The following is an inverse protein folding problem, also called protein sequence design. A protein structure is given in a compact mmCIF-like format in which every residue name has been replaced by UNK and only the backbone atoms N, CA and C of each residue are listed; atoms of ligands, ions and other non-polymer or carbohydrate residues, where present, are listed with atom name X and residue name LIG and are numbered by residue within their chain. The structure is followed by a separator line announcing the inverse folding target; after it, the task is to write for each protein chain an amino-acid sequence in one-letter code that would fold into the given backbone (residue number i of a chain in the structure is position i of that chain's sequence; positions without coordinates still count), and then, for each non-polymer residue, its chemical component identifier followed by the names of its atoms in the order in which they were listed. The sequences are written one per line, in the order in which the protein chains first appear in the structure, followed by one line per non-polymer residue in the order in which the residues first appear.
data_IF_155033906208
#
_entry.id   IF_155033906208
#
_cell.length_a   1.000
_cell.length_b   1.000
_cell.length_c   1.000
_cell.angle_alpha   90.00
_cell.angle_beta   90.00
_cell.angle_gamma   90.00
#
_symmetry.space_group_name_H-M   'P 1'
#
loop_
_entity.id
_entity.type
_entity.pdbx_description
1 polymer ?
#
# COMPACT_ATOMS: atom_id res chain seq x y z
N UNK A 1 4.69 13.20 14.99
CA UNK A 1 5.95 12.88 14.09
C UNK A 1 6.70 11.76 13.93
N UNK A 2 6.63 10.45 14.30
CA UNK A 2 6.82 9.57 14.58
C UNK A 2 7.86 8.32 13.80
N UNK A 3 7.08 8.72 12.84
CA UNK A 3 7.33 8.09 11.31
C UNK A 3 9.15 8.18 10.87
N UNK A 4 9.84 9.03 11.12
CA UNK A 4 11.16 9.21 10.56
C UNK A 4 12.22 9.12 11.99
N UNK A 5 11.25 8.80 13.50
CA UNK A 5 12.24 8.44 14.33
C UNK A 5 12.47 6.72 14.25
N UNK A 6 10.89 6.35 13.92
CA UNK A 6 10.99 4.98 13.82
C UNK A 6 11.72 4.13 12.71
N UNK A 7 12.11 4.63 11.12
CA UNK A 7 12.43 4.38 10.18
C UNK A 7 14.00 5.61 9.87
N UNK A 8 14.83 5.14 9.91
CA UNK A 8 16.04 6.59 10.11
C UNK A 8 16.89 6.44 9.04
N UNK A 9 16.46 5.06 8.17
CA UNK A 9 17.15 4.82 7.07
C UNK A 9 17.03 5.96 5.51
N UNK A 10 18.00 6.01 5.01
CA UNK A 10 17.14 6.93 3.67
C UNK A 10 16.30 6.20 2.85
N UNK A 11 15.31 6.90 2.66
CA UNK A 11 13.93 6.29 1.74
C UNK A 11 14.33 7.38 0.06
N UNK A 12 14.13 6.33 -0.98
CA UNK A 12 14.38 7.34 -1.85
C UNK A 12 13.30 8.47 -2.32
N UNK A 13 13.54 9.68 -2.92
CA UNK A 13 12.89 10.48 -2.70
C UNK A 13 11.48 10.72 -3.28
N UNK A 14 11.32 9.22 -4.99
CA UNK A 14 10.16 8.70 -5.28
C UNK A 14 9.17 8.55 -4.51
N UNK A 15 9.51 7.50 -3.36
CA UNK A 15 8.83 6.74 -2.40
C UNK A 15 8.56 7.76 -1.21
N UNK A 16 9.81 8.73 -0.88
CA UNK A 16 9.60 9.28 0.16
C UNK A 16 8.29 10.17 0.41
N UNK A 17 8.42 11.29 -0.71
CA UNK A 17 7.36 12.42 -1.37
C UNK A 17 5.72 11.38 -1.13
N UNK A 18 5.14 10.53 -1.42
CA UNK A 18 4.08 10.08 -1.40
C UNK A 18 3.84 9.32 -0.48
N UNK A 19 4.61 8.66 0.34
CA UNK A 19 4.61 8.00 1.55
C UNK A 19 4.37 9.12 3.05
N UNK A 20 4.63 10.14 2.94
CA UNK A 20 4.68 11.60 3.54
C UNK A 20 3.29 11.72 3.36
N UNK A 21 3.09 11.77 2.47
CA UNK A 21 1.35 12.47 1.83
C UNK A 21 0.31 11.02 2.25
N UNK A 22 1.09 10.55 2.13
CA UNK A 22 0.12 8.87 2.32
C UNK A 22 -0.48 9.50 4.55
N UNK A 23 1.10 9.37 5.01
CA UNK A 23 1.26 9.62 6.50
C UNK A 23 0.52 10.11 7.15
N UNK A 24 0.15 12.12 6.07
CA UNK A 24 -0.26 13.13 6.39
C UNK A 24 -1.51 12.47 6.61
N UNK A 25 -2.67 12.26 5.43
CA UNK A 25 -3.87 11.81 4.31
C UNK A 25 -4.76 10.69 6.30
N UNK A 26 -3.70 9.88 6.38
CA UNK A 26 -4.33 8.88 7.13
C UNK A 26 -4.21 9.15 9.01
N UNK A 27 -3.22 10.65 9.02
CA UNK A 27 -3.37 10.55 10.54
C UNK A 27 -4.54 11.77 10.82
N UNK A 28 -4.44 12.89 9.91
CA UNK A 28 -5.81 13.44 9.94
C UNK A 28 -7.19 12.42 9.81
N UNK A 29 -7.52 11.55 9.11
CA UNK A 29 -8.41 10.28 9.41
C UNK A 29 -8.39 9.57 10.62
N UNK A 30 -6.84 8.94 11.22
CA UNK A 30 -6.78 8.09 12.47
C UNK A 30 -7.38 9.15 13.66
N UNK A 31 -7.32 10.35 13.31
CA UNK A 31 -7.70 10.72 14.78
C UNK A 31 -9.02 11.73 14.57
N UNK A 32 -10.08 11.12 13.60
CA UNK A 32 -11.29 11.90 13.46
C UNK A 32 -11.66 11.31 15.12
N UNK A 33 -12.77 11.85 15.66
CA UNK A 33 -13.72 11.25 16.54
C UNK A 33 -14.27 9.89 16.18
N UNK A 34 -14.84 9.86 15.02
CA UNK A 34 -15.58 8.91 14.16
C UNK A 34 -15.02 7.73 13.74
N UNK A 35 -13.68 8.18 14.14
CA UNK A 35 -12.49 6.79 13.55
C UNK A 35 -13.04 5.77 14.34
N UNK A 36 -13.14 4.43 13.55
CA UNK A 36 -12.97 3.19 14.31
C UNK A 36 -12.39 2.44 12.77
N UNK A 37 -11.25 1.60 13.26
CA UNK A 37 -10.91 0.79 12.67
C UNK A 37 -11.49 -0.29 11.70
N UNK A 38 -11.21 -0.92 10.53
CA UNK A 38 -12.03 -1.28 10.26
C UNK A 38 -11.13 -2.29 8.61
N UNK A 39 -11.56 -3.86 8.72
CA UNK A 39 -10.55 -4.40 7.92
C UNK A 39 -10.78 -4.01 6.31
N UNK A 40 -11.84 -3.81 5.62
CA UNK A 40 -11.75 -2.81 4.16
C UNK A 40 -10.93 -1.82 4.21
N UNK A 41 -10.58 -0.91 5.23
CA UNK A 41 -9.74 0.08 5.10
C UNK A 41 -8.36 -0.45 5.25
N UNK A 42 -8.20 -1.53 5.99
CA UNK A 42 -6.69 -2.28 6.14
C UNK A 42 -6.54 -2.55 4.86
N UNK A 43 -7.36 -3.77 4.23
CA UNK A 43 -6.81 -4.05 2.71
C UNK A 43 -6.84 -3.05 1.75
N UNK A 44 -7.40 -2.20 1.70
CA UNK A 44 -7.15 -1.31 0.77
C UNK A 44 -5.91 -0.20 1.19
N UNK A 45 -5.69 -0.02 2.28
CA UNK A 45 -4.27 0.44 2.94
C UNK A 45 -2.94 -0.17 2.09
N UNK A 46 -3.21 -1.48 2.18
CA UNK A 46 -1.94 -2.84 2.16
C UNK A 46 -2.03 -2.83 0.96
N UNK A 47 -3.02 -2.51 0.01
CA UNK A 47 -3.01 -2.82 -1.74
C UNK A 47 -2.46 -1.33 -2.33
N UNK A 48 -3.11 -0.01 -1.50
CA UNK A 48 -1.91 1.13 -1.88
C UNK A 48 -0.83 1.11 -1.59
N UNK A 49 -0.32 0.73 -0.37
CA UNK A 49 1.18 0.27 0.16
C UNK A 49 2.41 -0.88 -0.74
N UNK A 50 1.44 -1.81 -1.05
CA UNK A 50 2.60 -3.11 -1.58
C UNK A 50 2.46 -2.65 -3.01
N UNK A 51 1.50 -1.67 -4.01
CA UNK A 51 1.51 -1.07 -4.73
C UNK A 51 2.56 -0.02 -5.18
N UNK A 52 1.97 0.85 -4.53
CA UNK A 52 3.45 2.06 -3.78
C UNK A 52 5.11 1.78 -3.91
N UNK A 53 5.30 0.38 -3.28
CA UNK A 53 6.42 0.31 -2.72
C UNK A 53 6.99 -1.04 -4.17
N UNK A 54 6.38 -0.94 -4.90
CA UNK A 54 6.35 -2.30 -6.27
C UNK A 54 8.19 -1.70 -7.04
N UNK A 55 9.23 -2.41 -6.75
CA UNK A 55 10.29 -2.34 -7.40
C UNK A 55 11.58 -1.52 -6.04
N UNK A 56 10.96 -1.52 -5.18
CA UNK A 56 11.59 -1.32 -3.37
C UNK A 56 12.90 -1.91 -3.57
N UNK A 57 14.04 -1.48 -3.57
CA UNK A 57 15.31 -2.54 -3.64
C UNK A 57 15.46 -3.99 -2.72
N UNK A 58 15.08 -3.87 -1.70
CA UNK A 58 14.99 -4.48 -0.62
C UNK A 58 13.54 -4.77 0.35
N UNK A 59 13.06 -5.79 0.26
CA UNK A 59 11.84 -6.55 0.72
C UNK A 59 12.07 -6.14 2.13
N UNK A 60 12.94 -6.15 3.44
CA UNK A 60 13.07 -5.94 4.32
C UNK A 60 12.94 -4.59 4.64
N UNK A 61 13.32 -3.73 3.92
CA UNK A 61 13.10 -2.73 4.19
C UNK A 61 11.68 -2.16 3.55
N UNK A 62 11.28 -2.99 2.85
CA UNK A 62 9.83 -2.49 2.38
C UNK A 62 8.34 -2.61 3.68
N UNK A 63 9.29 -3.89 4.75
CA UNK A 63 8.49 -4.41 5.88
C UNK A 63 8.68 -3.62 6.68
N UNK A 64 10.34 -3.19 7.02
CA UNK A 64 10.37 -2.33 7.78
C UNK A 64 9.89 -0.77 8.06
N UNK A 65 9.58 -0.59 6.68
CA UNK A 65 8.98 1.06 6.24
C UNK A 65 7.47 0.87 6.35
N UNK A 66 6.70 -0.56 6.47
CA UNK A 66 5.14 -0.69 6.47
C UNK A 66 5.06 -0.33 8.59
N UNK A 67 6.02 -1.56 8.76
CA UNK A 67 5.67 -1.35 10.46
C UNK A 67 6.01 0.19 11.16
N UNK A 68 7.05 1.13 10.61
CA UNK A 68 7.32 2.11 10.87
C UNK A 68 6.30 2.88 10.63
N UNK A 69 5.42 2.63 9.65
CA UNK A 69 4.40 3.65 8.90
C UNK A 69 3.21 3.69 10.28
N UNK A 70 3.02 2.28 10.28
CA UNK A 70 1.58 2.29 10.96
C UNK A 70 1.85 2.24 12.87
N UNK A 71 2.96 2.07 12.87
CA UNK A 71 3.17 2.30 14.26
C UNK A 71 3.63 3.84 14.74
N UNK A 72 3.57 4.78 13.50
CA UNK A 72 3.88 5.89 13.73
C UNK A 72 2.26 6.81 13.95
N UNK A 73 1.33 5.95 13.23
CA UNK A 73 -0.02 6.20 13.88
C UNK A 73 -0.85 5.28 15.19
N UNK A 74 0.04 4.94 15.72
CA UNK A 74 -0.21 4.21 17.02
C UNK A 74 -1.53 3.15 16.68
N UNK A 75 -1.14 2.03 15.64
CA UNK A 75 -1.89 0.92 15.32
C UNK A 75 -0.66 -0.28 14.99
N UNK A 76 -1.65 -1.26 14.89
CA UNK A 76 -0.91 -2.98 14.94
C UNK A 76 -0.69 -2.92 13.42
N UNK A 77 0.78 -3.45 12.80
CA UNK A 77 0.83 -3.07 11.47
C UNK A 77 0.48 -4.66 11.37
N UNK A 78 0.50 -6.16 11.72
CA UNK A 78 0.38 -7.08 12.03
C UNK A 78 -1.07 -7.71 11.82
N UNK A 79 -1.60 -6.78 12.40
CA UNK A 79 -3.31 -6.90 12.04
C UNK A 79 -3.87 -6.15 10.84
N UNK A 80 -3.14 -5.13 10.50
CA UNK A 80 -3.07 -4.92 8.95
C UNK A 80 -2.88 -6.05 8.08
N UNK A 81 -1.64 -6.89 8.20
CA UNK A 81 -1.29 -7.78 6.75
C UNK A 81 -2.79 -8.72 7.21
N UNK A 82 -2.47 -9.26 8.50
CA UNK A 82 -3.50 -10.48 8.93
C UNK A 82 -4.74 -10.32 8.60
N UNK A 83 -5.81 -9.34 8.71
CA UNK A 83 -6.68 -8.67 8.12
C UNK A 83 -6.98 -8.32 6.49
N UNK A 84 -6.25 -7.68 6.07
CA UNK A 84 -6.14 -7.85 4.75
C UNK A 84 -6.01 -9.36 3.81
N UNK A 85 -5.33 -10.33 4.32
CA UNK A 85 -5.50 -11.47 3.84
C UNK A 85 -6.06 -12.11 4.03
N UNK A 86 -6.92 -12.37 5.06
CA UNK A 86 -8.01 -12.68 5.68
C UNK A 86 -8.79 -12.42 4.35
N UNK A 87 -9.33 -11.17 4.17
CA UNK A 87 -10.26 -10.23 2.96
C UNK A 87 -10.00 -11.00 1.99
N UNK A 88 -8.80 -10.99 1.52
CA UNK A 88 -8.27 -11.31 -0.01
C UNK A 88 -8.65 -12.79 -0.33
N UNK A 89 -8.26 -13.53 0.97
CA UNK A 89 -8.90 -14.96 1.14
C UNK A 89 -10.09 -15.10 0.51
N UNK A 90 -11.16 -14.47 1.80
CA UNK A 90 -12.24 -14.27 1.51
C UNK A 90 -12.97 -14.34 -0.39
N UNK A 91 -12.46 -12.88 -0.41
CA UNK A 91 -12.91 -12.63 -2.27
C UNK A 91 -12.55 -12.90 -3.07
N UNK A 92 -11.61 -13.61 -3.23
CA UNK A 92 -10.62 -14.98 -3.87
C UNK A 92 -11.65 -16.01 -4.02
N UNK A 93 -12.31 -16.57 -2.86
CA UNK A 93 -13.55 -17.64 -3.12
C UNK A 93 -14.81 -17.52 -3.28
N UNK A 94 -15.22 -15.59 -3.69
CA UNK A 94 -16.41 -15.14 -4.44
C UNK A 94 -16.63 -15.21 -5.74
N UNK A 95 -17.81 -14.73 -5.69
CA UNK A 95 -18.30 -14.67 -7.33
C UNK A 95 -19.01 -13.38 -6.99
N UNK A 96 -19.42 -12.50 -8.10
CA UNK A 96 -20.53 -11.53 -7.88
C UNK A 96 -21.62 -11.15 -7.47
N UNK A 97 -22.22 -12.50 -6.75
CA UNK A 97 -23.89 -12.10 -6.51
C UNK A 97 -23.12 -12.79 -4.93
N UNK A 98 -22.38 -14.12 -4.78
CA UNK A 98 -21.53 -14.67 -3.09
C UNK A 98 -21.51 -13.31 -2.40
N UNK A 99 -20.56 -12.16 -3.05
CA UNK A 99 -19.94 -10.99 -2.35
C UNK A 99 -21.15 -9.58 -2.15
N UNK A 100 -22.18 -9.59 -2.81
CA UNK A 100 -23.12 -8.45 -2.30
C UNK A 100 -24.24 -9.27 -1.49
N UNK A 101 -24.49 -10.87 -1.59
CA UNK A 101 -25.38 -11.25 -0.48
C UNK A 101 -24.80 -11.54 0.77
N UNK A 102 -23.22 -10.81 0.80
CA UNK A 102 -23.10 -10.93 1.90
C UNK A 102 -23.76 -10.85 3.64
N UNK A 103 -24.69 -10.13 4.03
CA UNK A 103 -25.46 -9.98 4.48
C UNK A 103 -26.97 -11.12 4.82
N UNK A 104 -27.22 -12.30 3.84
CA UNK A 104 -27.54 -13.38 3.95
C UNK A 104 -26.99 -14.31 4.55
N UNK A 105 -25.40 -14.04 4.66
CA UNK A 105 -24.61 -15.14 4.90
C UNK A 105 -23.99 -15.44 6.21
N UNK A 106 -23.62 -16.34 6.44
CA UNK A 106 -22.85 -16.36 7.81
C UNK A 106 -21.09 -16.92 8.02
N UNK A 107 -20.77 -16.29 8.67
CA UNK A 107 -18.97 -16.23 8.22
C UNK A 107 -18.16 -15.21 8.81
N UNK A 108 -17.25 -15.23 9.04
CA UNK A 108 -16.16 -14.22 9.84
C UNK A 108 -16.14 -12.29 9.18
N UNK A 109 -15.81 -12.99 7.88
CA UNK A 109 -15.85 -11.78 7.19
C UNK A 109 -17.47 -11.09 6.92
N UNK A 110 -18.25 -12.07 6.48
CA UNK A 110 -19.85 -12.06 6.84
C UNK A 110 -19.82 -10.97 7.89
N UNK A 111 -19.79 -11.08 8.77
CA UNK A 111 -19.80 -10.18 10.05
C UNK A 111 -19.48 -8.85 10.05
N UNK A 112 -17.81 -8.75 9.69
CA UNK A 112 -17.26 -7.54 9.67
C UNK A 112 -17.80 -6.81 8.21
N UNK A 113 -18.80 -7.09 7.29
CA UNK A 113 -19.40 -6.85 6.25
C UNK A 113 -20.64 -6.47 6.65
N UNK A 114 -21.38 -7.16 7.64
CA UNK A 114 -22.43 -7.02 8.32
C UNK A 114 -22.51 -5.45 9.53
N UNK A 115 -21.49 -5.48 10.15
CA UNK A 115 -20.71 -4.46 11.20
C UNK A 115 -20.79 -3.31 10.60
N UNK A 116 -19.89 -2.98 9.59
CA UNK A 116 -19.87 -2.20 8.77
C UNK A 116 -20.99 -1.12 8.37
N UNK A 117 -21.93 -2.03 7.35
CA UNK A 117 -22.75 -1.63 7.39
C UNK A 117 -24.02 -0.98 8.11
N UNK A 118 -23.85 -1.80 9.19
CA UNK A 118 -24.91 -1.31 10.46
C UNK A 118 -24.32 0.11 10.91
N UNK A 119 -23.14 0.21 10.82
CA UNK A 119 -21.97 1.56 11.60
C UNK A 119 -22.62 2.40 10.22
N UNK A 120 -22.44 2.45 9.04
CA UNK A 120 -22.15 3.28 7.80
C UNK A 120 -23.41 3.48 7.72
N UNK A 121 -25.23 2.64 8.14
CA UNK A 121 -26.09 3.12 8.27
C UNK A 121 -26.83 4.91 9.17
N UNK A 122 -25.70 5.16 9.84
CA UNK A 122 -25.49 5.92 11.22
C UNK A 122 -25.01 6.93 10.87
N UNK A 123 -25.10 8.42 10.93
CA UNK A 123 -24.52 10.03 10.73
C UNK A 123 -23.49 9.99 11.09
N UNK A 124 -22.71 9.53 12.51
CA UNK A 124 -21.90 9.48 12.69
C UNK A 124 -21.13 7.99 13.61
N UNK A 125 -21.53 6.62 12.90
CA UNK A 125 -21.08 5.77 13.21
C UNK A 125 -19.85 4.63 12.21
N UNK A 126 -19.66 5.92 11.37
CA UNK A 126 -18.59 5.76 10.07
C UNK A 126 -17.95 6.68 9.33
N UNK A 127 -16.45 6.49 9.53
CA UNK A 127 -15.47 7.32 8.80
C UNK A 127 -14.99 6.95 7.42
N UNK A 128 -15.96 6.93 6.41
CA UNK A 128 -14.96 6.95 4.93
C UNK A 128 -14.16 7.45 4.97
N UNK A 129 -13.36 6.88 3.77
CA UNK A 129 -11.76 6.97 3.64
C UNK A 129 -11.27 6.43 1.96
N UNK A 130 -10.62 6.95 1.54
CA UNK A 130 -10.33 6.82 0.48
C UNK A 130 -9.69 5.18 0.22
N UNK A 131 -8.89 4.83 1.11
CA UNK A 131 -8.51 3.64 1.51
C UNK A 131 -9.84 2.90 1.59
N UNK A 132 -10.92 3.38 2.25
CA UNK A 132 -11.95 2.03 2.74
C UNK A 132 -12.36 1.90 0.86
N UNK A 133 -12.29 2.61 -0.30
CA UNK A 133 -12.68 2.55 -1.00
C UNK A 133 -12.31 1.74 -2.21
N UNK A 134 -10.80 2.08 -2.15
CA UNK A 134 -9.46 1.28 -2.43
C UNK A 134 -9.94 -0.56 -1.87
N UNK A 135 -10.03 -0.81 -0.80
CA UNK A 135 -10.38 -1.94 -0.24
C UNK A 135 -12.18 -2.60 -0.74
N UNK A 136 -12.58 -1.78 -0.83
CA UNK A 136 -13.86 -2.65 -2.05
C UNK A 136 -13.44 -2.93 -3.83
N UNK A 137 -12.58 -1.83 -4.18
CA UNK A 137 -12.27 -2.38 -5.33
C UNK A 137 -11.73 -3.47 -5.57
N UNK A 138 -10.52 -3.91 -4.37
CA UNK A 138 -9.64 -4.77 -4.22
C UNK A 138 -10.82 -6.31 -4.25
N UNK A 139 -11.43 -6.32 -3.55
CA UNK A 139 -12.34 -7.25 -3.49
C UNK A 139 -13.31 -7.76 -4.39
N UNK A 140 -14.01 -6.69 -5.28
CA UNK A 140 -14.33 -6.99 -5.97
C UNK A 140 -13.83 -7.24 -7.66
N UNK A 141 -12.01 -7.15 -7.61
CA UNK A 141 -11.43 -7.17 -8.32
C UNK A 141 -10.65 -8.94 -8.18
N UNK A 142 -10.40 -9.42 -6.85
CA UNK A 142 -10.32 -10.40 -6.44
C UNK A 142 -11.77 -11.99 -6.80
N UNK A 143 -12.82 -11.28 -6.75
CA UNK A 143 -13.99 -11.88 -7.05
C UNK A 143 -14.61 -11.62 -8.49
N UNK A 144 -13.22 -11.31 -9.22
CA UNK A 144 -13.84 -10.87 -10.63
C UNK A 144 -15.29 -10.61 -11.21
N UNK A 145 -15.49 -9.83 -10.42
CA UNK A 145 -16.69 -8.81 -10.17
C UNK A 145 -16.61 -7.43 -10.79
N UNK A 146 -16.28 -7.29 -11.55
CA UNK A 146 -15.87 -5.83 -11.53
C UNK A 146 -16.52 -5.20 -12.43
N UNK A 147 -18.20 -5.69 -12.98
CA UNK A 147 -19.02 -4.99 -13.52
C UNK A 147 -20.13 -3.73 -12.32
N UNK A 148 -19.87 -2.50 -13.51
CA UNK A 148 -20.28 -1.73 -12.38
C UNK A 148 -21.65 -2.00 -11.66
N UNK A 149 -22.52 -2.28 -11.94
CA UNK A 149 -23.73 -3.22 -11.46
C UNK A 149 -23.66 -3.41 -9.86
N UNK A 150 -22.42 -4.18 -9.82
CA UNK A 150 -21.93 -5.25 -8.74
C UNK A 150 -21.34 -3.96 -7.75
N UNK A 151 -20.40 -3.12 -7.90
CA UNK A 151 -19.83 -1.96 -7.55
C UNK A 151 -21.35 -1.58 -6.36
N UNK A 152 -22.61 -1.03 -7.25
CA UNK A 152 -23.58 -0.24 -6.91
C UNK A 152 -24.31 -0.62 -5.97
N UNK A 153 -24.85 -2.73 -6.43
CA UNK A 153 -25.23 -3.57 -5.34
C UNK A 153 -24.54 -3.09 -3.91
N UNK A 154 -23.13 -3.42 -3.84
CA UNK A 154 -22.45 -3.92 -2.75
C UNK A 154 -22.86 -2.29 -2.02
N UNK A 155 -22.60 -1.42 -2.77
CA UNK A 155 -22.23 0.32 -1.68
C UNK A 155 -23.66 0.23 -1.02
N UNK A 156 -24.64 -0.04 -1.67
CA UNK A 156 -26.14 0.16 -1.65
C UNK A 156 -26.12 -1.21 0.10
N UNK A 157 -25.82 -2.28 -0.23
CA UNK A 157 -25.86 -3.30 0.87
C UNK A 157 -25.00 -2.92 1.90
N UNK A 158 -23.84 -2.01 1.90
CA UNK A 158 -22.98 -1.45 2.91
C UNK A 158 -23.09 -0.10 3.89
N UNK A 159 -24.32 0.24 3.09
CA UNK A 159 -24.74 1.76 3.29
C UNK A 159 -24.26 2.87 3.09
N UNK A 160 -23.17 2.92 1.89
CA UNK A 160 -21.98 3.44 1.78
C UNK A 160 -22.58 4.38 0.29
N UNK A 161 -21.96 5.88 0.32
CA UNK A 161 -22.16 6.65 -0.53
C UNK A 161 -21.49 6.14 -2.10
N UNK A 162 -22.06 5.84 -3.40
CA UNK A 162 -21.49 5.15 -4.47
C UNK A 162 -20.58 6.14 -4.95
N UNK A 163 -21.57 7.59 -5.11
CA UNK A 163 -20.58 8.53 -5.84
C UNK A 163 -19.19 8.89 -5.25
N UNK A 164 -18.87 9.10 -4.19
CA UNK A 164 -17.61 9.39 -3.06
C UNK A 164 -16.72 8.24 -3.50
N UNK A 165 -17.30 6.86 -3.41
CA UNK A 165 -16.70 5.67 -3.83
C UNK A 165 -15.87 5.48 -5.49
N UNK A 166 -16.52 6.05 -6.27
CA UNK A 166 -16.09 6.38 -7.92
C UNK A 166 -15.28 7.55 -7.95
N UNK A 167 -15.60 8.93 -7.27
CA UNK A 167 -14.58 10.05 -7.35
C UNK A 167 -13.31 9.18 -6.44
N UNK A 168 -13.06 9.17 -5.26
CA UNK A 168 -11.83 8.08 -4.67
C UNK A 168 -11.03 6.97 -5.62
N UNK A 169 -11.92 6.07 -6.38
CA UNK A 169 -11.56 5.42 -7.26
C UNK A 169 -10.63 5.94 -7.99
N UNK A 170 -11.62 7.11 -8.44
CA UNK A 170 -10.54 7.75 -10.09
C UNK A 170 -9.47 8.88 -9.73
N UNK A 171 -9.33 9.40 -8.29
CA UNK A 171 -8.20 9.90 -7.97
C UNK A 171 -7.24 8.67 -7.39
N UNK A 172 -7.88 7.71 -7.03
CA UNK A 172 -6.47 6.51 -6.83
C UNK A 172 -6.07 5.82 -7.95
N UNK A 173 -6.63 5.84 -9.13
CA UNK A 173 -6.20 5.38 -10.19
C UNK A 173 -5.01 6.90 -11.15
N UNK A 174 -5.82 7.79 -10.93
CA UNK A 174 -4.86 8.83 -11.24
C UNK A 174 -3.32 8.68 -10.11
N UNK A 175 -3.17 8.39 -8.82
CA UNK A 175 -2.43 8.09 -8.15
C UNK A 175 -1.34 6.74 -8.62
N UNK A 176 -1.91 5.55 -8.60
CA UNK A 176 -1.38 4.88 -9.92
C UNK A 176 -0.54 5.03 -11.02
N UNK A 177 -0.78 5.59 -11.39
CA UNK A 177 -0.21 6.22 -12.95
C UNK A 177 0.28 6.96 -12.57
N UNK A 178 0.86 7.71 -11.88
CA UNK A 178 1.90 9.01 -11.55
C UNK A 178 3.28 7.91 -10.57
N UNK A 179 2.69 7.05 -9.88
CA UNK A 179 3.46 6.04 -8.99
C UNK A 179 4.13 4.84 -10.32
N UNK A 180 3.45 4.28 -11.34
CA UNK A 180 4.24 3.43 -12.27
C UNK A 180 5.11 4.37 -13.72
N UNK A 181 5.09 5.59 -13.49
CA UNK A 181 5.63 6.56 -14.46
C UNK A 181 7.12 6.81 -13.69
N UNK A 182 6.38 7.00 -12.17
CA UNK A 182 7.98 7.08 -11.22
C UNK A 182 8.91 6.05 -11.50
N UNK A 183 7.84 4.68 -11.13
CA UNK A 183 8.70 3.25 -11.15
C UNK A 183 9.99 3.42 -12.27
N UNK A 184 9.50 3.59 -13.95
CA UNK A 184 10.52 3.72 -14.71
C UNK A 184 11.74 4.70 -14.32
N UNK A 185 11.56 5.96 -14.33
CA UNK A 185 12.16 6.56 -13.31
C UNK A 185 13.28 5.80 -12.32
N UNK A 186 13.00 5.16 -11.66
CA UNK A 186 13.72 4.68 -10.61
C UNK A 186 14.33 3.51 -11.22
N UNK A 187 13.80 2.73 -12.47
CA UNK A 187 14.37 1.68 -12.50
C UNK A 187 15.67 1.93 -13.40
N UNK A 188 16.03 3.68 -14.17
CA UNK A 188 16.63 3.94 -14.89
C UNK A 188 17.72 4.30 -13.64
N UNK A 189 17.27 5.11 -12.53
CA UNK A 189 18.23 5.45 -11.32
C UNK A 189 18.93 4.18 -10.80
N UNK A 190 18.15 3.07 -10.39
CA UNK A 190 18.79 2.08 -9.60
C UNK A 190 20.01 1.44 -10.98
N UNK A 191 19.53 1.43 -12.28
CA UNK A 191 20.27 0.82 -13.46
C UNK A 191 22.18 1.63 -13.18
N UNK A 192 21.50 3.23 -12.81
CA UNK A 192 22.60 4.10 -13.07
C UNK A 192 23.04 3.72 -11.89
N UNK A 193 22.90 4.00 -11.01
CA UNK A 193 24.04 4.06 -9.73
C UNK A 193 24.76 2.56 -9.93
N UNK A 194 23.68 1.55 -10.42
CA UNK A 194 24.75 0.03 -10.38
C UNK A 194 26.01 0.34 -11.19
N UNK A 195 25.69 0.77 -12.58
CA UNK A 195 26.72 1.47 -13.46
C UNK A 195 27.55 1.83 -12.66
N UNK A 196 27.44 2.95 -11.88
CA UNK A 196 28.56 3.93 -11.07
C UNK A 196 29.16 3.14 -10.31
N UNK A 197 28.56 1.70 -9.46
CA UNK A 197 28.99 1.53 -8.37
C UNK A 197 29.87 0.54 -9.31
N UNK A 198 29.75 -0.08 -10.47
CA UNK A 198 30.77 -0.98 -10.70
C UNK A 198 31.71 -0.73 -11.52
N UNK A 199 31.66 0.99 -11.96
CA UNK A 199 32.32 1.60 -12.76
C UNK A 199 33.13 1.63 -11.79
N UNK A 200 33.06 2.07 -10.44
CA UNK A 200 33.85 2.19 -9.09
C UNK A 200 34.99 1.34 -8.93
N UNK A 201 33.95 -0.12 -8.83
CA UNK A 201 34.55 -1.43 -8.39
C UNK A 201 35.80 -1.92 -9.17
N UNK A 202 35.62 -1.34 -10.68
CA UNK A 202 36.39 -1.43 -11.86
C UNK A 202 37.55 -0.93 -11.90
N UNK A 203 37.32 0.52 -11.37
CA UNK A 203 38.09 1.56 -11.32
C UNK A 203 39.57 1.18 -9.65
N UNK A 204 38.58 0.99 -9.10
CA UNK A 204 39.70 0.25 -7.95
C UNK A 204 40.65 -0.80 -8.24
N UNK A 205 39.85 -1.88 -8.40
CA UNK A 205 40.51 -2.86 -9.03
C UNK A 205 41.73 -2.44 -10.31
N UNK A 206 41.34 -1.85 -11.05
CA UNK A 206 42.18 -1.64 -11.83
C UNK A 206 43.79 -0.09 -11.53
N UNK A 207 42.88 0.67 -10.38
CA UNK A 207 44.09 1.00 -9.66
C UNK A 207 44.88 0.20 -8.95
N UNK A 208 44.26 -0.66 -7.97
CA UNK A 208 44.98 -1.71 -7.65
C UNK A 208 45.95 -2.40 -8.05
N UNK A 209 45.32 -3.04 -9.21
CA UNK A 209 46.54 -3.57 -10.52
C UNK A 209 47.62 -2.89 -10.39
N UNK A 210 47.50 -1.30 -11.35
CA UNK A 210 48.63 -0.61 -11.27
C UNK A 210 49.74 -0.58 -10.07
N UNK A 211 48.92 -0.45 -8.65
CA UNK A 211 50.17 -0.53 -7.86
C UNK A 211 50.98 -1.49 -7.55
N UNK A 212 50.09 -2.65 -7.65
CA UNK A 212 50.79 -4.10 -7.44
C UNK A 212 52.04 -3.92 -8.51
N UNK A 213 51.70 -3.98 -9.85
CA UNK A 213 52.91 -3.79 -10.86
C UNK A 213 53.54 -3.39 -10.65
N UNK A 214 53.76 -1.52 -10.50
CA UNK A 214 54.61 -0.19 -10.14
C UNK A 214 55.31 -0.88 -9.18
N UNK A 215 55.25 -1.87 -7.88
CA UNK A 215 55.87 -1.95 -7.15
C UNK A 215 56.88 -3.10 -7.48
N UNK A 216 56.45 -3.89 -8.43
CA UNK A 216 57.35 -4.98 -8.63
C UNK A 216 58.29 -4.42 -10.34
N UNK A 217 58.38 -2.63 -10.60
CA UNK A 217 59.36 -3.06 -11.60
C UNK A 217 60.49 -1.59 -10.93
N UNK A 218 60.22 -1.05 -9.85
CA UNK A 218 61.29 -0.53 -8.80
C UNK A 218 61.84 -1.29 -7.80
N UNK A 219 61.92 -3.01 -7.85
CA UNK A 219 62.52 -3.72 -7.43
C UNK A 219 63.75 -4.79 -8.55
N UNK A 220 64.05 -3.89 -9.41
CA UNK A 220 65.74 -4.75 -9.91
C UNK A 220 66.49 -3.93 -10.14
#
# INVERSE_FOLDING_TARGET
MDFLKAYRRPIPSVYGSVLQELIVQQHLMRYKKSYRYDPIFALGFVTVYDRLMEGYPTEDDKEAIFRAYINALNEEPNQYRVDAQKLEAWASAQNANSLVEFSSREGEVENILKDISKRAATKDGFSYSRFFAVGLFRLLELSNATEPTILEKLCAALNVNKQSVDRDLDVYRNLLSKLVQAKELVKEYVAREKKKREERETQKSSEAVKKCVGVYQIAV
#
